data_IF_578295003893
#
_entry.id   IF_578295003893
#
_cell.length_a   1.000
_cell.length_b   1.000
_cell.length_c   1.000
_cell.angle_alpha   90.00
_cell.angle_beta   90.00
_cell.angle_gamma   90.00
#
_symmetry.space_group_name_H-M   'P 1'
#
loop_
_entity.id
_entity.type
_entity.pdbx_description
1 polymer ?
#
# COMPACT_ATOMS: atom_id res chain seq x y z
N UNK A 1 18.38 16.21 -5.52
CA UNK A 1 18.34 16.08 -3.81
C UNK A 1 19.81 15.42 -3.57
N UNK A 2 20.79 15.66 -2.47
CA UNK A 2 21.63 15.39 -2.11
C UNK A 2 21.77 13.95 -1.47
N UNK A 3 22.95 13.24 -1.28
CA UNK A 3 23.18 11.82 -0.85
C UNK A 3 22.77 11.93 0.53
N UNK A 4 23.17 13.32 0.87
CA UNK A 4 22.38 13.18 2.09
C UNK A 4 21.43 13.40 2.52
N UNK A 5 20.42 14.20 2.16
CA UNK A 5 19.11 14.41 1.94
C UNK A 5 17.86 13.34 1.75
N UNK A 6 18.73 12.33 0.95
CA UNK A 6 18.18 11.11 0.93
C UNK A 6 18.44 9.78 1.46
N UNK A 7 19.38 10.24 2.48
CA UNK A 7 19.28 9.50 3.91
C UNK A 7 18.56 9.75 4.95
N UNK A 8 18.27 11.12 4.90
CA UNK A 8 17.31 11.74 5.77
C UNK A 8 16.01 11.22 5.84
N UNK A 9 15.48 11.23 4.48
CA UNK A 9 14.25 10.90 3.73
C UNK A 9 13.92 9.88 3.99
N UNK A 10 15.18 8.64 3.49
CA UNK A 10 14.69 7.42 3.50
C UNK A 10 14.27 6.86 5.11
N UNK A 11 15.45 7.53 5.70
CA UNK A 11 14.92 7.60 7.18
C UNK A 11 13.52 7.77 7.97
N UNK A 12 13.00 8.80 6.91
CA UNK A 12 11.87 9.51 7.70
C UNK A 12 10.45 8.54 7.43
N UNK A 13 11.14 8.02 5.77
CA UNK A 13 9.76 7.37 5.04
C UNK A 13 9.95 6.00 5.66
N UNK A 14 10.93 5.57 6.71
CA UNK A 14 11.00 3.96 6.83
C UNK A 14 11.12 3.28 6.11
N UNK A 15 11.90 3.73 4.54
CA UNK A 15 12.85 3.01 3.73
C UNK A 15 13.63 2.11 4.24
N UNK A 16 13.96 0.53 4.02
CA UNK A 16 15.12 -0.09 3.88
C UNK A 16 16.46 -0.07 2.82
N UNK A 17 17.34 -0.65 2.51
CA UNK A 17 17.97 -0.45 1.19
C UNK A 17 17.30 -1.35 0.74
N UNK A 18 16.73 -2.69 1.57
CA UNK A 18 16.18 -3.87 0.22
C UNK A 18 14.72 -2.90 -0.04
N UNK A 19 13.87 -2.50 0.54
CA UNK A 19 12.56 -1.86 0.07
C UNK A 19 13.01 -1.02 -0.94
N UNK A 20 13.85 -0.42 -1.11
CA UNK A 20 14.75 0.26 -2.07
C UNK A 20 14.87 0.03 -3.24
N UNK A 21 15.90 -1.38 -3.15
CA UNK A 21 16.49 -2.10 -4.37
C UNK A 21 15.07 -2.59 -5.04
N UNK A 22 14.07 -3.03 -4.67
CA UNK A 22 12.73 -3.31 -5.09
C UNK A 22 11.76 -2.52 -5.46
N UNK A 23 11.93 -1.71 -5.37
CA UNK A 23 10.93 0.15 -5.79
C UNK A 23 11.51 0.60 -7.00
N UNK A 24 12.98 0.54 -6.92
CA UNK A 24 13.91 1.30 -7.87
C UNK A 24 14.68 0.59 -9.06
N UNK A 25 14.50 -0.87 -8.53
CA UNK A 25 15.24 -2.20 -9.48
C UNK A 25 16.49 -1.71 -9.40
N UNK A 26 17.26 -1.22 -8.52
CA UNK A 26 18.84 -0.92 -8.32
C UNK A 26 18.97 -2.22 -7.61
N UNK A 27 20.48 -3.01 -7.63
CA UNK A 27 20.69 -3.62 -6.75
C UNK A 27 21.02 -2.86 -5.60
N UNK A 28 20.52 -3.88 -4.51
CA UNK A 28 20.79 -3.77 -3.21
C UNK A 28 22.87 -3.20 -2.61
N UNK A 29 23.25 -4.08 -3.21
CA UNK A 29 24.66 -3.39 -2.99
C UNK A 29 25.08 -2.47 -3.63
N UNK A 30 24.01 -1.90 -4.48
CA UNK A 30 24.58 -0.28 -5.33
C UNK A 30 23.98 0.31 -4.21
N UNK A 31 22.73 0.50 -4.07
CA UNK A 31 22.03 1.16 -2.53
C UNK A 31 22.98 1.37 -1.53
N UNK A 32 23.57 0.28 -1.35
CA UNK A 32 24.31 -0.06 0.21
C UNK A 32 26.13 1.33 -0.30
N UNK A 33 26.36 1.11 -1.33
CA UNK A 33 27.39 1.60 -1.67
C UNK A 33 26.70 3.06 -1.81
N UNK A 34 25.99 3.90 -2.29
CA UNK A 34 25.64 4.95 -2.51
C UNK A 34 25.73 5.49 -1.01
N UNK A 35 24.80 4.92 -0.04
CA UNK A 35 24.39 5.54 1.07
C UNK A 35 25.62 5.74 2.38
N UNK A 36 26.31 4.72 1.59
CA UNK A 36 27.46 4.65 2.49
C UNK A 36 28.73 5.16 2.23
N UNK A 37 29.10 5.87 0.85
CA UNK A 37 29.35 7.13 0.74
C UNK A 37 31.04 6.47 0.11
N UNK A 38 31.13 5.14 -0.26
CA UNK A 38 31.48 4.47 -1.03
C UNK A 38 31.57 4.89 -2.37
N UNK A 39 30.97 5.40 -3.22
CA UNK A 39 30.45 5.59 -4.76
C UNK A 39 30.54 7.53 -4.55
N UNK A 40 31.72 7.71 -5.06
CA UNK A 40 31.71 8.98 -4.99
C UNK A 40 30.85 10.11 -6.18
N UNK A 41 30.33 8.57 -6.71
CA UNK A 41 30.08 9.82 -8.61
C UNK A 41 28.87 8.60 -8.83
N UNK A 42 27.49 8.42 -7.97
CA UNK A 42 26.29 7.71 -8.54
C UNK A 42 26.50 7.90 -9.96
N UNK A 43 25.53 6.75 -11.09
CA UNK A 43 24.81 7.34 -12.21
C UNK A 43 23.85 8.39 -11.85
N UNK A 44 23.78 9.32 -12.75
CA UNK A 44 22.59 10.11 -12.76
C UNK A 44 21.23 9.39 -12.82
N UNK A 45 21.20 8.41 -13.43
CA UNK A 45 19.51 7.66 -13.73
C UNK A 45 19.28 7.10 -12.59
N UNK A 46 20.86 6.11 -11.39
CA UNK A 46 20.37 5.79 -10.20
C UNK A 46 20.14 6.82 -9.09
N UNK A 47 20.81 7.94 -9.28
CA UNK A 47 20.29 9.21 -8.51
C UNK A 47 18.63 9.43 -8.84
N UNK A 48 18.41 9.77 -9.75
CA UNK A 48 16.70 9.94 -10.66
C UNK A 48 15.78 8.86 -9.71
N UNK A 49 16.41 7.35 -9.97
CA UNK A 49 15.39 6.74 -9.51
C UNK A 49 15.28 6.22 -7.93
N UNK A 50 16.27 6.64 -6.61
CA UNK A 50 16.63 6.82 -5.84
C UNK A 50 15.22 8.34 -5.40
N UNK A 51 15.78 9.48 -5.70
CA UNK A 51 15.06 10.63 -5.98
C UNK A 51 13.27 10.61 -6.13
N UNK A 52 13.48 9.97 -7.09
CA UNK A 52 11.84 9.55 -7.75
C UNK A 52 10.73 8.54 -6.81
N UNK A 53 11.50 7.89 -6.01
CA UNK A 53 10.98 6.75 -4.55
C UNK A 53 11.02 7.92 -3.23
N UNK A 54 12.15 8.66 -3.00
CA UNK A 54 12.37 8.86 -1.50
C UNK A 54 11.64 10.63 -1.75
N UNK A 55 11.35 11.34 -2.61
CA UNK A 55 10.30 12.21 -2.74
C UNK A 55 8.91 12.21 -2.28
N UNK A 56 8.66 11.37 -2.11
CA UNK A 56 7.44 10.89 -1.83
C UNK A 56 6.33 11.08 -2.49
N UNK A 57 5.97 11.78 -3.53
CA UNK A 57 5.30 12.27 -4.52
C UNK A 57 4.33 10.90 -5.33
N UNK A 58 3.52 11.12 -5.23
CA UNK A 58 3.05 9.55 -6.55
C UNK A 58 3.28 9.80 -7.44
N UNK A 59 4.18 10.76 -8.65
CA UNK A 59 4.72 10.92 -9.72
C UNK A 59 5.67 10.44 -9.56
N UNK A 60 6.93 10.32 -8.64
CA UNK A 60 8.11 9.36 -8.22
C UNK A 60 7.84 8.19 -8.14
N UNK A 61 6.90 7.62 -7.07
CA UNK A 61 6.45 6.06 -7.77
C UNK A 61 6.32 5.75 -9.04
N UNK A 62 5.27 6.60 -9.59
CA UNK A 62 4.75 6.27 -11.06
C UNK A 62 5.59 6.12 -12.26
N UNK A 63 7.06 6.72 -12.00
CA UNK A 63 7.86 7.26 -13.30
C UNK A 63 9.42 6.00 -12.78
N UNK A 64 9.21 5.47 -11.69
CA UNK A 64 9.88 3.84 -11.50
C UNK A 64 9.02 3.11 -12.35
N UNK A 65 7.58 2.48 -11.93
CA UNK A 65 7.33 1.91 -12.56
C UNK A 65 6.96 1.42 -14.12
N UNK A 66 7.13 3.03 -14.72
CA UNK A 66 7.82 3.04 -15.95
C UNK A 66 8.87 2.55 -16.49
N UNK A 67 9.80 2.87 -15.99
CA UNK A 67 11.14 2.69 -15.84
C UNK A 67 11.60 1.04 -16.31
N UNK A 68 10.92 0.22 -15.62
CA UNK A 68 10.79 -0.91 -15.33
C UNK A 68 10.01 -1.28 -16.76
N UNK A 69 9.24 -0.64 -17.40
CA UNK A 69 8.41 -1.11 -18.44
C UNK A 69 9.44 -0.92 -19.86
N UNK A 70 10.41 -0.11 -19.84
CA UNK A 70 11.14 -0.27 -20.70
C UNK A 70 12.20 -0.56 -20.89
N UNK A 71 12.75 -1.50 -19.99
CA UNK A 71 13.69 -2.58 -19.74
C UNK A 71 13.70 -4.01 -20.59
N UNK A 72 12.07 -4.25 -20.82
CA UNK A 72 11.65 -4.94 -21.37
C UNK A 72 11.38 -5.22 -23.24
N UNK A 73 11.83 -3.63 -23.55
CA UNK A 73 11.27 -3.01 -24.79
C UNK A 73 12.87 -3.35 -25.65
N UNK A 74 13.26 -5.20 -25.58
CA UNK A 74 13.71 -5.33 -26.69
C UNK A 74 13.59 -6.49 -27.25
N UNK A 75 12.25 -6.50 -27.69
CA UNK A 75 11.89 -6.68 -29.17
C UNK A 75 10.05 -6.19 -28.93
N UNK A 76 9.94 -5.70 -30.22
CA UNK A 76 8.35 -4.95 -30.58
C UNK A 76 7.54 -6.41 -30.71
N UNK A 77 7.47 -7.02 -29.77
CA UNK A 77 5.97 -8.42 -29.79
C UNK A 77 5.41 -7.23 -29.42
N UNK A 78 4.13 -6.59 -29.61
CA UNK A 78 2.90 -6.60 -28.62
C UNK A 78 2.21 -7.34 -28.85
N UNK A 79 2.44 -8.02 -27.35
CA UNK A 79 2.05 -9.06 -26.27
C UNK A 79 0.99 -8.68 -25.93
N UNK A 80 -0.47 -8.39 -26.44
CA UNK A 80 -1.76 -8.09 -26.16
C UNK A 80 -1.79 -8.88 -24.16
N UNK A 81 -1.66 -8.28 -23.74
CA UNK A 81 -1.81 -8.24 -21.88
C UNK A 81 -2.97 -8.88 -21.65
N UNK A 82 -3.06 -10.39 -21.48
CA UNK A 82 -4.64 -10.56 -21.66
C UNK A 82 -4.86 -10.06 -20.20
N UNK A 83 -5.97 -9.64 -20.57
CA UNK A 83 -7.04 -8.25 -19.16
C UNK A 83 -7.97 -9.58 -18.90
N UNK A 84 -7.47 -10.15 -17.18
CA UNK A 84 -8.61 -10.92 -16.41
C UNK A 84 -9.86 -10.05 -15.94
N UNK A 85 -10.94 -11.05 -15.96
CA UNK A 85 -11.69 -10.70 -14.87
C UNK A 85 -12.23 -10.84 -13.89
N UNK A 86 -13.55 -10.69 -13.23
CA UNK A 86 -13.28 -10.46 -11.95
C UNK A 86 -14.19 -12.39 -11.50
N UNK A 87 -14.51 -12.77 -12.91
CA UNK A 87 -15.39 -14.46 -12.90
C UNK A 87 -13.72 -15.09 -13.24
N UNK A 88 -13.12 -14.59 -13.33
CA UNK A 88 -11.38 -15.72 -13.26
C UNK A 88 -10.73 -15.66 -11.66
N UNK A 89 -11.15 -14.70 -10.69
CA UNK A 89 -10.74 -14.33 -9.49
C UNK A 89 -11.64 -15.54 -9.05
N UNK A 90 -12.66 -15.34 -9.07
CA UNK A 90 -13.70 -16.48 -8.70
C UNK A 90 -13.81 -17.93 -9.01
N UNK A 91 -13.59 -18.14 -10.01
CA UNK A 91 -12.84 -19.94 -10.50
C UNK A 91 -11.73 -20.06 -10.30
N UNK A 92 -10.90 -19.43 -9.29
CA UNK A 92 -9.41 -19.80 -8.29
C UNK A 92 -10.10 -21.03 -7.17
N UNK A 93 -9.19 -21.90 -7.77
CA UNK A 93 -9.50 -23.12 -6.70
C UNK A 93 -9.44 -22.29 -4.97
N UNK A 94 -10.11 -23.39 -4.54
CA UNK A 94 -10.35 -23.21 -3.11
C UNK A 94 -8.97 -23.09 -2.29
N UNK A 95 -8.71 -22.00 -1.48
CA UNK A 95 -8.22 -21.21 -0.59
C UNK A 95 -6.83 -21.05 -1.16
N UNK A 96 -7.15 -20.53 -2.81
CA UNK A 96 -6.28 -19.62 -3.41
C UNK A 96 -6.57 -17.99 -3.65
N UNK A 97 -6.15 -17.10 -2.68
CA UNK A 97 -6.88 -15.67 -2.92
C UNK A 97 -5.74 -15.14 -4.03
N UNK A 98 -6.34 -14.25 -4.29
CA UNK A 98 -6.04 -12.94 -5.43
C UNK A 98 -6.69 -11.98 -5.39
N UNK A 99 -5.95 -10.69 -5.87
CA UNK A 99 -6.61 -9.45 -5.99
C UNK A 99 -6.68 -8.91 -7.80
N UNK A 100 -7.39 -8.82 -8.38
CA UNK A 100 -7.49 -8.20 -9.77
C UNK A 100 -7.32 -6.45 -9.36
N UNK A 101 -6.07 -5.97 -10.36
CA UNK A 101 -5.74 -4.58 -10.31
C UNK A 101 -5.69 -4.21 -11.72
N UNK A 102 -6.81 -3.29 -12.72
CA UNK A 102 -6.17 -3.56 -13.92
C UNK A 102 -6.34 -4.38 -15.04
N UNK A 103 -7.33 -5.55 -14.26
CA UNK A 103 -7.25 -6.85 -14.84
C UNK A 103 -5.87 -7.56 -15.16
N UNK A 104 -5.51 -7.05 -14.23
CA UNK A 104 -3.88 -8.16 -13.73
C UNK A 104 -4.04 -8.91 -12.46
N UNK A 105 -4.11 -9.87 -12.30
CA UNK A 105 -3.90 -10.95 -10.89
C UNK A 105 -2.99 -10.80 -10.19
N UNK A 106 -2.88 -10.06 -8.89
CA UNK A 106 -2.07 -10.58 -7.75
C UNK A 106 -2.04 -11.71 -6.59
N UNK A 107 -1.87 -12.25 -7.05
CA UNK A 107 -1.61 -13.42 -5.73
C UNK A 107 -1.23 -13.40 -4.86
N UNK A 108 -2.09 -13.37 -3.67
CA UNK A 108 -1.88 -13.29 -2.31
C UNK A 108 -0.75 -14.32 -1.63
N UNK A 109 0.45 -13.45 -0.63
CA UNK A 109 0.84 -14.72 0.39
C UNK A 109 0.05 -15.41 1.51
N UNK A 110 0.22 -16.47 2.18
CA UNK A 110 -0.45 -16.70 3.36
C UNK A 110 0.58 -15.13 4.57
N UNK A 111 -0.24 -14.93 5.39
CA UNK A 111 0.38 -13.74 6.41
C UNK A 111 1.15 -14.25 7.61
N UNK A 112 2.36 -13.29 7.73
CA UNK A 112 3.03 -14.13 8.91
C UNK A 112 2.34 -13.63 10.26
N UNK A 113 2.53 -14.26 11.49
CA UNK A 113 2.18 -13.89 12.86
C UNK A 113 2.13 -12.46 13.01
N UNK A 114 3.64 -12.04 12.95
CA UNK A 114 3.52 -10.08 13.00
C UNK A 114 1.99 -9.68 12.11
N UNK A 115 2.27 -10.08 10.71
CA UNK A 115 1.35 -9.38 10.13
C UNK A 115 -0.36 -9.94 10.85
N UNK A 116 -0.86 -10.92 11.19
CA UNK A 116 -2.34 -10.97 11.44
C UNK A 116 -2.47 -10.46 13.20
N UNK A 117 -0.98 -10.56 13.81
CA UNK A 117 -1.18 -9.67 14.93
C UNK A 117 -1.43 -7.98 14.76
N UNK A 118 -1.01 -7.30 13.88
CA UNK A 118 -1.17 -6.48 13.60
C UNK A 118 -2.69 -5.67 12.99
N UNK A 119 -2.56 -6.55 11.97
CA UNK A 119 -4.48 -6.28 11.49
C UNK A 119 -5.33 -6.74 12.47
N UNK A 120 -5.21 -7.73 13.37
CA UNK A 120 -6.32 -8.14 14.79
C UNK A 120 -6.26 -6.79 15.60
N UNK A 121 -5.29 -6.25 16.05
CA UNK A 121 -5.09 -5.29 17.08
C UNK A 121 -5.69 -3.98 16.32
N UNK A 122 -5.34 -3.64 14.83
CA UNK A 122 -5.92 -2.54 14.05
C UNK A 122 -7.47 -2.80 14.47
N UNK A 123 -8.00 -3.94 13.92
CA UNK A 123 -9.64 -4.11 14.24
C UNK A 123 -10.09 -4.17 15.29
N UNK A 124 -9.55 -4.52 16.40
CA UNK A 124 -10.24 -4.68 17.70
C UNK A 124 -9.98 -3.13 18.08
N UNK A 125 -9.16 -2.12 17.73
CA UNK A 125 -9.49 -0.91 18.01
C UNK A 125 -10.03 -0.26 17.73
N UNK A 126 -10.82 -0.75 16.09
CA UNK A 126 -11.23 0.45 15.10
C UNK A 126 -13.16 -0.35 15.42
N UNK A 127 -13.12 -1.52 15.61
CA UNK A 127 -14.23 -1.94 16.16
C UNK A 127 -14.52 -1.39 17.44
N UNK A 128 -13.98 -1.57 18.31
CA UNK A 128 -14.20 -1.39 20.13
C UNK A 128 -14.68 0.28 20.09
N UNK A 129 -14.10 0.81 19.30
CA UNK A 129 -14.05 2.34 18.99
C UNK A 129 -15.72 3.06 18.55
N UNK A 130 -16.00 2.14 16.96
CA UNK A 130 -17.07 2.03 16.56
C UNK A 130 -18.42 2.06 17.48
N UNK A 131 -18.47 0.67 18.03
CA UNK A 131 -19.17 -0.17 19.19
C UNK A 131 -19.26 1.28 20.38
N UNK A 132 -18.44 1.73 20.93
CA UNK A 132 -18.63 2.23 22.03
C UNK A 132 -19.18 4.12 21.40
N UNK A 133 -19.12 4.06 20.45
CA UNK A 133 -19.18 5.34 19.74
C UNK A 133 -21.08 5.81 19.28
N UNK A 134 -21.49 4.03 18.82
CA UNK A 134 -22.82 4.03 18.09
C UNK A 134 -22.60 4.70 16.87
N UNK A 135 -21.14 4.45 16.73
CA UNK A 135 -21.51 4.80 14.68
C UNK A 135 -21.98 4.08 13.84
N UNK A 136 -22.15 4.63 12.53
CA UNK A 136 -23.22 3.69 11.75
C UNK A 136 -22.06 2.87 10.69
N UNK A 137 -20.82 3.21 10.96
CA UNK A 137 -19.39 2.68 10.15
C UNK A 137 -19.23 1.49 10.43
N UNK A 138 -18.78 0.44 9.56
CA UNK A 138 -18.55 -1.47 9.60
C UNK A 138 -17.15 -1.03 9.73
N UNK A 139 -16.14 -2.06 9.93
CA UNK A 139 -15.52 -2.35 9.89
C UNK A 139 -15.28 -4.19 9.26
N UNK A 140 -14.70 -4.34 8.32
CA UNK A 140 -14.22 -5.26 7.90
C UNK A 140 -12.75 -5.93 8.08
N UNK A 141 -12.34 -7.54 7.62
CA UNK A 141 -11.52 -7.84 7.42
C UNK A 141 -11.14 -8.97 6.69
N UNK A 142 -10.22 -9.66 6.13
CA UNK A 142 -10.57 -10.42 4.94
C UNK A 142 -10.38 -11.70 5.04
N UNK A 143 -11.72 -12.52 4.37
CA UNK A 143 -11.77 -12.17 3.17
C UNK A 143 -12.68 -10.98 3.41
N UNK A 144 -12.60 -10.28 2.84
CA UNK A 144 -13.32 -9.04 2.10
C UNK A 144 -13.55 -8.27 0.72
N UNK A 145 -14.25 -8.60 0.41
CA UNK A 145 -13.90 -8.12 -1.17
C UNK A 145 -14.26 -6.49 -1.29
N UNK A 146 -13.80 -5.97 -1.91
CA UNK A 146 -14.02 -4.19 -2.25
C UNK A 146 -13.97 -3.98 -3.97
N UNK A 147 -15.00 -3.91 -4.48
CA UNK A 147 -15.07 -3.57 -5.70
C UNK A 147 -15.02 -2.32 -6.32
N UNK A 148 -13.08 -1.99 -6.25
CA UNK A 148 -12.93 -0.46 -5.77
C UNK A 148 -13.95 0.44 -6.73
N UNK A 149 -13.88 0.32 -8.18
CA UNK A 149 -14.47 1.30 -9.15
C UNK A 149 -16.00 0.89 -9.24
N UNK A 150 -16.68 -0.20 -9.00
CA UNK A 150 -17.94 -0.49 -9.62
C UNK A 150 -17.84 -1.08 -10.76
N UNK A 151 -16.76 -1.39 -11.26
CA UNK A 151 -15.88 -1.95 -12.80
C UNK A 151 -15.44 -3.44 -12.42
N UNK A 152 -15.20 -4.35 -13.04
CA UNK A 152 -14.98 -5.79 -13.07
C UNK A 152 -13.24 -5.82 -13.37
N UNK A 153 -12.69 -4.78 -13.65
CA UNK A 153 -11.37 -4.69 -13.54
C UNK A 153 -10.37 -4.48 -12.17
N UNK A 154 -10.98 -4.42 -11.10
CA UNK A 154 -10.17 -3.99 -10.07
C UNK A 154 -11.50 -4.53 -8.43
N UNK A 155 -10.67 -5.63 -8.18
CA UNK A 155 -10.97 -6.16 -7.13
C UNK A 155 -10.12 -6.46 -5.59
N UNK A 156 -10.04 -5.62 -4.73
CA UNK A 156 -9.16 -5.77 -3.70
C UNK A 156 -9.69 -6.08 -2.66
N UNK A 157 -8.73 -7.21 -1.36
CA UNK A 157 -9.33 -7.64 -0.17
C UNK A 157 -8.20 -6.72 1.32
N UNK A 158 -8.47 -6.06 1.35
CA UNK A 158 -7.60 -4.70 2.13
C UNK A 158 -7.50 -5.60 3.48
N UNK A 159 -6.28 -5.71 4.53
CA UNK A 159 -6.40 -6.38 5.97
C UNK A 159 -7.37 -5.35 6.56
N UNK A 160 -7.80 -4.00 6.47
CA UNK A 160 -8.95 -3.62 7.00
C UNK A 160 -9.97 -2.53 6.32
N UNK A 161 -10.93 -3.09 6.18
CA UNK A 161 -11.63 -2.01 5.45
C UNK A 161 -12.79 -1.27 6.33
N UNK A 162 -13.31 -0.10 6.38
CA UNK A 162 -14.26 0.77 6.75
C UNK A 162 -14.34 1.62 6.16
N UNK A 163 -16.15 1.33 6.06
CA UNK A 163 -17.36 1.40 5.74
C UNK A 163 -18.44 2.35 6.30
N UNK A 164 -19.01 3.65 5.91
CA UNK A 164 -19.71 4.52 6.81
C UNK A 164 -20.87 4.58 5.76
N UNK A 165 -21.33 4.58 4.92
CA UNK A 165 -22.15 4.61 3.98
C UNK A 165 -22.64 2.75 4.18
N UNK A 166 -23.62 2.63 4.39
CA UNK A 166 -24.19 1.30 4.47
C UNK A 166 -25.23 1.09 3.02
N UNK A 167 -25.39 1.86 2.14
CA UNK A 167 -25.29 1.76 0.58
C UNK A 167 -24.49 1.16 -0.46
N UNK A 168 -22.97 0.95 0.15
CA UNK A 168 -22.49 0.81 -0.40
C UNK A 168 -21.92 -0.97 0.11
N UNK A 169 -22.96 -1.34 0.88
CA UNK A 169 -22.58 -2.76 1.42
C UNK A 169 -23.59 -3.90 0.77
N UNK A 170 -23.21 -5.17 0.37
CA UNK A 170 -23.73 -5.82 -0.09
C UNK A 170 -23.11 -7.35 0.26
N UNK A 171 -24.06 -8.42 0.09
CA UNK A 171 -23.67 -9.65 0.71
C UNK A 171 -22.03 -10.14 0.07
N UNK A 172 -22.06 -10.08 -1.16
CA UNK A 172 -20.89 -10.04 -1.92
C UNK A 172 -19.51 -9.66 -1.19
N UNK A 173 -19.47 -8.35 -0.82
CA UNK A 173 -18.38 -7.08 -0.48
C UNK A 173 -18.85 -5.41 -0.43
N UNK A 174 -17.95 -4.73 -0.47
CA UNK A 174 -18.03 -3.18 -0.67
C UNK A 174 -18.12 -2.87 -1.79
N UNK A 175 -18.90 -1.75 -2.70
CA UNK A 175 -19.76 -1.62 -4.06
C UNK A 175 -18.72 -0.41 -4.10
N UNK A 176 -17.59 0.40 -4.62
CA UNK A 176 -16.96 1.49 -5.08
C UNK A 176 -16.06 1.72 -3.53
N UNK A 177 -15.84 2.80 -3.42
CA UNK A 177 -14.97 3.03 -2.37
C UNK A 177 -14.91 3.35 -1.04
N UNK A 178 -14.30 2.34 -0.34
CA UNK A 178 -14.54 2.69 1.34
C UNK A 178 -14.14 3.90 1.81
N UNK A 179 -14.03 4.05 3.17
CA UNK A 179 -13.58 5.88 3.65
C UNK A 179 -12.84 5.41 4.81
N UNK A 180 -11.96 4.57 4.70
CA UNK A 180 -10.61 4.20 5.47
C UNK A 180 -10.50 2.51 4.98
N UNK A 181 -8.95 2.79 4.92
CA UNK A 181 -8.15 1.39 4.29
C UNK A 181 -7.20 1.15 5.00
N UNK A 182 -6.36 0.11 5.25
CA UNK A 182 -5.61 0.05 6.53
C UNK A 182 -4.53 -1.36 5.50
N UNK A 183 -3.70 -1.58 5.02
CA UNK A 183 -2.50 -1.89 4.56
C UNK A 183 -1.42 -2.42 5.31
N UNK A 184 -0.70 -4.22 5.67
CA UNK A 184 0.23 -4.77 6.51
C UNK A 184 1.30 -4.56 5.61
N UNK A 185 2.38 -4.20 5.21
CA UNK A 185 3.01 -4.56 4.48
C UNK A 185 3.87 -6.21 4.38
N UNK A 186 3.58 -6.90 3.54
CA UNK A 186 4.67 -7.70 3.68
C UNK A 186 5.71 -7.42 2.94
N UNK A 187 6.84 -8.93 2.58
CA UNK A 187 8.06 -8.36 1.24
C UNK A 187 7.53 -8.22 -0.44
N UNK A 188 6.33 -8.99 -0.03
CA UNK A 188 6.06 -9.76 -1.62
C UNK A 188 4.92 -8.40 -1.80
N UNK A 189 4.06 -7.69 -1.24
CA UNK A 189 2.96 -6.66 -1.19
C UNK A 189 3.56 -5.57 -1.43
N UNK A 190 4.58 -4.93 -0.68
CA UNK A 190 5.33 -3.83 -0.87
C UNK A 190 5.19 -2.51 -2.14
N UNK A 191 5.40 -3.34 -3.55
CA UNK A 191 5.38 -2.78 -4.68
C UNK A 191 3.45 -2.68 -4.83
N UNK A 192 2.64 -3.54 -4.62
CA UNK A 192 1.31 -3.63 -4.92
C UNK A 192 0.48 -2.07 -4.06
N UNK A 193 1.32 -2.32 -2.81
CA UNK A 193 0.70 -1.70 -1.36
C UNK A 193 0.76 -0.42 -1.97
N UNK A 194 2.22 -0.08 -1.99
CA UNK A 194 2.53 1.53 -1.87
C UNK A 194 1.99 2.09 -3.45
N UNK A 195 2.13 1.55 -4.62
CA UNK A 195 1.89 2.27 -5.42
C UNK A 195 0.67 1.40 -6.47
N UNK A 196 0.15 0.68 -6.36
CA UNK A 196 -0.94 0.18 -7.67
C UNK A 196 -1.76 0.76 -6.70
N UNK A 197 -2.38 0.38 -4.93
CA UNK A 197 -3.47 0.44 -4.58
C UNK A 197 -3.62 1.73 -3.99
N UNK A 198 -2.62 2.36 -3.82
CA UNK A 198 -2.55 3.92 -3.27
C UNK A 198 -2.88 4.48 -4.50
N UNK A 199 -2.63 4.83 -5.84
CA UNK A 199 -3.09 5.13 -7.03
C UNK A 199 -4.63 4.97 -7.48
N UNK A 200 -5.18 3.52 -6.58
CA UNK A 200 -6.41 3.22 -7.27
C UNK A 200 -7.16 3.60 -5.77
N UNK A 201 -6.89 3.67 -4.69
CA UNK A 201 -7.42 4.08 -3.58
C UNK A 201 -7.82 5.73 -3.34
N UNK A 202 -6.62 6.26 -3.45
CA UNK A 202 -6.96 7.89 -4.37
C UNK A 202 -8.16 8.09 -5.08
N UNK A 203 -7.39 7.10 -6.47
CA UNK A 203 -8.73 7.93 -7.70
C UNK A 203 -10.24 7.19 -7.36
N UNK A 204 -10.29 5.77 -6.65
CA UNK A 204 -11.82 5.81 -6.19
C UNK A 204 -12.31 6.99 -5.28
N UNK A 205 -11.42 7.46 -4.70
CA UNK A 205 -12.19 8.27 -3.51
C UNK A 205 -12.50 7.54 -2.06
N UNK A 206 -11.54 6.93 -2.00
CA UNK A 206 -11.03 6.55 -0.29
C UNK A 206 -10.82 7.81 0.32
N UNK A 207 -10.89 7.99 1.52
CA UNK A 207 -10.49 9.08 2.45
C UNK A 207 -9.35 8.95 3.33
N UNK A 208 -9.27 7.84 3.83
CA UNK A 208 -8.05 7.72 4.27
C UNK A 208 -7.20 6.29 3.70
N UNK A 209 -5.94 6.25 4.04
CA UNK A 209 -5.22 4.67 3.93
C UNK A 209 -3.94 5.00 4.41
N UNK A 210 -3.78 3.83 5.33
CA UNK A 210 -2.71 3.32 6.20
C UNK A 210 -1.93 2.28 5.69
N UNK A 211 -0.66 3.02 5.33
CA UNK A 211 0.35 1.71 5.27
C UNK A 211 1.07 1.69 6.57
N UNK A 212 0.87 0.22 7.15
CA UNK A 212 2.08 -0.31 8.06
C UNK A 212 3.31 -1.19 7.54
N UNK A 213 4.11 -0.30 8.15
CA UNK A 213 5.66 -1.36 7.61
C UNK A 213 5.93 -1.64 8.76
N UNK A 214 5.63 -3.18 9.10
CA UNK A 214 6.10 -3.99 10.15
C UNK A 214 8.04 -4.15 10.38
N UNK A 215 8.74 -4.48 9.48
CA UNK A 215 10.07 -4.21 9.89
C UNK A 215 10.73 -2.79 9.94
N UNK A 216 10.14 -1.60 9.51
CA UNK A 216 10.72 -0.55 10.13
C UNK A 216 10.11 -0.20 11.63
N UNK A 217 8.70 -0.14 11.98
CA UNK A 217 7.74 -0.19 12.58
C UNK A 217 7.40 1.56 12.59
N UNK A 218 6.69 1.20 11.27
CA UNK A 218 6.33 2.78 10.87
C UNK A 218 5.08 2.67 10.06
N UNK A 219 4.67 3.65 10.44
CA UNK A 219 2.74 3.93 9.39
C UNK A 219 2.91 4.95 8.61
N UNK A 220 2.25 4.92 7.17
CA UNK A 220 2.56 6.21 6.42
C UNK A 220 0.96 5.80 6.33
N UNK A 221 0.22 7.39 6.32
CA UNK A 221 -1.00 8.03 6.49
C UNK A 221 -1.20 8.81 5.51
N UNK A 222 -1.96 8.49 4.29
CA UNK A 222 -2.56 9.18 3.37
C UNK A 222 -3.78 9.71 3.65
N UNK A 223 -4.13 10.79 3.66
CA UNK A 223 -5.53 11.89 4.00
C UNK A 223 -5.70 12.42 2.51
N UNK A 224 -6.00 11.36 1.77
CA UNK A 224 -6.38 12.28 0.39
C UNK A 224 -7.09 13.24 -0.34
N UNK A 225 -8.53 13.65 0.96
CA UNK A 225 -9.32 14.53 0.77
C UNK A 225 -8.57 16.30 0.78
N UNK A 226 -7.68 16.19 1.98
CA UNK A 226 -6.69 16.84 2.22
C UNK A 226 -5.00 16.95 1.44
N UNK A 227 -4.63 16.00 0.64
CA UNK A 227 -3.69 15.96 -0.05
C UNK A 227 -2.61 15.59 0.79
N UNK A 228 -2.38 15.43 1.74
CA UNK A 228 -1.64 15.26 2.99
C UNK A 228 -1.13 13.67 3.26
N UNK A 229 0.33 13.64 4.20
CA UNK A 229 1.28 12.29 4.21
C UNK A 229 1.22 12.82 5.69
N UNK A 230 1.58 12.17 6.57
CA UNK A 230 1.78 11.87 7.54
C UNK A 230 2.88 10.57 8.10
N UNK A 231 3.76 10.59 8.94
CA UNK A 231 4.49 9.63 8.83
C UNK A 231 4.66 9.22 10.50
N UNK A 232 4.59 7.83 10.99
CA UNK A 232 4.21 7.85 12.36
C UNK A 232 5.17 6.66 12.72
N UNK A 233 5.60 6.11 13.70
CA UNK A 233 6.24 5.53 14.62
C UNK A 233 5.40 4.52 15.29
N UNK A 234 5.57 2.96 15.63
CA UNK A 234 4.65 2.41 16.05
C UNK A 234 4.52 2.74 17.96
N UNK A 235 5.43 3.57 18.10
CA UNK A 235 5.16 4.08 19.66
C UNK A 235 4.19 5.37 19.99
N UNK A 236 3.99 6.00 18.23
CA UNK A 236 3.28 7.01 18.62
C UNK A 236 1.86 7.02 18.94
N UNK A 237 0.83 7.50 19.07
CA UNK A 237 -0.61 7.28 18.81
C UNK A 237 -1.03 7.70 17.46
N UNK A 238 -1.34 7.00 16.22
CA UNK A 238 -1.71 7.47 15.15
C UNK A 238 -2.83 7.98 15.06
N UNK A 239 -3.03 9.29 15.03
CA UNK A 239 -4.80 9.98 14.60
C UNK A 239 -5.46 9.23 13.85
N UNK A 240 -6.97 8.83 13.66
CA UNK A 240 -7.30 8.61 12.20
C UNK A 240 -8.25 10.08 12.23
N UNK A 241 -8.17 10.32 10.73
CA UNK A 241 -9.02 11.41 10.66
C UNK A 241 -10.75 11.04 10.23
N UNK A 242 -11.39 10.21 10.49
CA UNK A 242 -12.10 9.73 10.33
C UNK A 242 -12.72 9.42 11.49
N UNK A 243 -12.30 9.43 12.56
CA UNK A 243 -13.09 9.23 13.94
C UNK A 243 -11.51 10.36 15.07
N UNK A 244 -12.19 11.32 14.78
CA UNK A 244 -10.93 12.27 15.73
C UNK A 244 -10.26 11.88 16.97
N UNK A 245 -11.01 10.74 17.41
CA UNK A 245 -10.96 10.55 19.41
C UNK A 245 -9.82 9.45 18.88
N UNK A 246 -9.61 8.90 17.84
CA UNK A 246 -9.41 7.36 17.94
C UNK A 246 -7.63 8.25 17.56
N UNK A 247 -7.38 7.45 18.54
CA UNK A 247 -5.81 6.89 18.09
C UNK A 247 -5.40 5.93 18.34
N UNK A 248 -4.31 5.10 17.67
CA UNK A 248 -3.94 3.72 17.69
C UNK A 248 -2.50 3.88 17.73
N UNK A 249 -2.21 2.86 18.94
CA UNK A 249 -0.84 2.46 19.22
C UNK A 249 -0.41 1.33 19.00
N UNK A 250 0.79 1.04 17.68
CA UNK A 250 0.93 -0.02 17.53
C UNK A 250 2.05 -0.98 18.20
N UNK A 251 2.04 -0.50 19.04
CA UNK A 251 3.52 -0.73 19.72
C UNK A 251 2.72 -1.82 21.15
N UNK A 252 1.32 -1.75 21.01
CA UNK A 252 0.40 -2.65 21.85
C UNK A 252 -0.01 -3.70 21.19
N UNK A 253 0.14 -4.12 19.43
CA UNK A 253 -0.25 -5.07 18.85
C UNK A 253 0.75 -6.46 19.14
#
# INVERSE_FOLDING_TARGET
>A
MTIQEMIERKREHGFTNESLARLTGIPMPTIQKIFSGKTKAPRQSTIRALEDVLSGTPEGFYRVSKADRLKDSGAAYAVQKKVHTIDEIYALPDGVRAELIDGQIYYMATPTKTHQELAGHMHLEVATYIRSHGGKCKVYIPPFAVYLMGDESTYVEPDLTVVCNPDKLEERGCIGAPDWVVEVLSPSSVRVDCLLKLEKYKKAGVQEYWIINPPSRTVIVYLFAQNLVRFYTFEERVPCSLFPELGIRLADA
#
